data_IF_589265893630
#
_entry.id   IF_589265893630
#
_cell.length_a   1.000
_cell.length_b   1.000
_cell.length_c   1.000
_cell.angle_alpha   90.00
_cell.angle_beta   90.00
_cell.angle_gamma   90.00
#
_symmetry.space_group_name_H-M   'P 1'
#
loop_
_entity.id
_entity.type
_entity.pdbx_description
1 polymer ?
#
# COMPACT_ATOMS: atom_id res chain seq x y z
N UNK A 1 31.84 -9.67 -14.81
CA UNK A 1 30.75 -10.79 -15.75
C UNK A 1 31.88 -11.62 -16.42
N UNK A 2 32.17 -10.98 -16.94
CA UNK A 2 33.24 -11.66 -19.06
C UNK A 2 34.12 -12.38 -18.29
N UNK A 3 34.66 -12.56 -17.48
CA UNK A 3 35.95 -13.47 -16.98
C UNK A 3 35.43 -14.81 -16.48
N UNK A 4 33.96 -14.58 -16.13
CA UNK A 4 33.38 -16.22 -15.54
C UNK A 4 33.12 -17.32 -16.76
N UNK A 5 32.54 -16.70 -17.93
CA UNK A 5 32.05 -17.57 -19.18
C UNK A 5 33.49 -17.98 -19.77
N UNK A 6 34.70 -17.65 -19.41
CA UNK A 6 35.57 -18.26 -20.58
C UNK A 6 36.73 -19.01 -19.75
N UNK A 7 36.58 -19.27 -18.41
CA UNK A 7 37.70 -20.13 -17.61
C UNK A 7 37.47 -21.14 -17.06
N UNK A 8 37.84 -21.91 -17.82
CA UNK A 8 38.27 -23.69 -17.43
C UNK A 8 38.31 -23.77 -15.87
N UNK A 9 38.21 -24.48 -15.01
CA UNK A 9 38.15 -24.66 -13.42
C UNK A 9 39.95 -25.39 -14.28
N UNK A 10 40.59 -24.87 -13.02
CA UNK A 10 41.88 -25.74 -12.33
C UNK A 10 41.46 -26.59 -11.74
N UNK A 11 40.11 -27.39 -11.39
CA UNK A 11 39.82 -28.49 -10.64
C UNK A 11 38.77 -29.44 -11.65
N UNK A 12 39.46 -30.56 -11.99
CA UNK A 12 39.05 -31.53 -13.01
C UNK A 12 37.35 -31.84 -13.16
N UNK A 13 37.14 -31.83 -14.22
CA UNK A 13 35.59 -32.11 -15.01
C UNK A 13 34.47 -32.53 -14.50
N UNK A 14 34.16 -31.04 -13.75
CA UNK A 14 32.78 -30.39 -13.68
C UNK A 14 31.95 -30.27 -15.03
N UNK A 15 30.51 -30.76 -15.48
CA UNK A 15 29.60 -30.18 -16.16
C UNK A 15 29.34 -28.85 -15.78
N UNK A 16 28.86 -27.99 -16.37
CA UNK A 16 29.12 -26.29 -15.66
C UNK A 16 27.49 -25.49 -16.30
N UNK A 17 26.96 -25.30 -15.61
CA UNK A 17 25.55 -24.43 -16.00
C UNK A 17 25.70 -23.22 -15.53
N UNK A 18 25.64 -22.37 -16.31
CA UNK A 18 25.58 -20.37 -15.88
C UNK A 18 23.68 -20.61 -15.51
N UNK A 19 23.63 -20.17 -13.68
CA UNK A 19 21.88 -19.60 -13.68
C UNK A 19 22.57 -18.03 -13.61
N UNK A 20 21.36 -17.70 -14.53
CA UNK A 20 21.00 -16.09 -14.54
C UNK A 20 19.77 -15.78 -13.56
N UNK A 21 19.84 -15.28 -12.48
CA UNK A 21 18.24 -14.80 -11.97
C UNK A 21 17.81 -13.50 -12.64
N UNK A 22 16.81 -12.98 -12.38
CA UNK A 22 15.84 -11.77 -12.33
C UNK A 22 16.56 -10.98 -13.60
N UNK A 23 16.75 -11.28 -14.60
CA UNK A 23 17.02 -11.62 -15.96
C UNK A 23 16.46 -9.61 -16.24
N UNK A 24 15.16 -9.66 -16.05
CA UNK A 24 14.60 -8.32 -16.10
C UNK A 24 14.76 -7.47 -15.36
N UNK A 25 15.65 -7.45 -14.43
CA UNK A 25 16.05 -6.35 -13.65
C UNK A 25 17.05 -5.70 -14.07
N UNK A 26 18.12 -6.28 -15.22
CA UNK A 26 19.39 -5.87 -15.63
C UNK A 26 18.92 -4.38 -16.43
N UNK A 27 17.71 -3.52 -15.95
CA UNK A 27 17.84 -2.27 -17.13
C UNK A 27 17.42 -1.30 -16.22
N UNK A 28 18.30 -0.95 -15.17
CA UNK A 28 18.14 0.16 -14.32
C UNK A 28 19.34 1.29 -14.90
N UNK A 29 19.00 2.93 -15.03
CA UNK A 29 20.07 3.77 -15.27
C UNK A 29 21.73 3.18 -15.81
N UNK A 30 21.70 2.50 -14.85
CA UNK A 30 23.03 2.23 -14.68
C UNK A 30 23.58 1.36 -15.84
N UNK A 31 22.93 0.34 -16.20
CA UNK A 31 23.12 -1.16 -17.25
C UNK A 31 22.60 -1.12 -18.67
N UNK A 32 23.10 0.57 -19.39
CA UNK A 32 22.80 0.55 -20.70
C UNK A 32 23.38 -0.35 -21.66
N UNK A 33 23.76 -1.25 -21.24
CA UNK A 33 24.05 -2.69 -22.35
C UNK A 33 24.07 -3.90 -21.85
N UNK A 34 23.64 -4.49 -20.43
CA UNK A 34 23.48 -5.34 -19.73
C UNK A 34 22.33 -6.89 -20.69
N UNK A 35 21.36 -6.29 -21.82
CA UNK A 35 21.28 -7.44 -22.38
C UNK A 35 21.99 -7.75 -23.67
N UNK A 36 22.13 -6.60 -24.40
CA UNK A 36 23.44 -6.95 -24.95
C UNK A 36 24.55 -7.67 -25.27
N UNK A 37 24.75 -7.38 -23.73
CA UNK A 37 26.12 -8.32 -23.47
C UNK A 37 25.26 -9.46 -23.03
N UNK A 38 24.79 -10.11 -22.61
CA UNK A 38 23.87 -10.97 -22.16
C UNK A 38 23.59 -12.13 -23.51
N UNK A 39 23.80 -11.20 -24.80
CA UNK A 39 23.13 -11.86 -26.21
C UNK A 39 24.62 -11.68 -26.52
N UNK A 40 25.47 -11.89 -26.31
CA UNK A 40 26.92 -11.79 -27.15
C UNK A 40 27.16 -13.19 -25.89
N UNK A 41 26.88 -13.37 -25.01
CA UNK A 41 27.78 -14.24 -23.83
C UNK A 41 26.45 -15.55 -24.49
N UNK A 42 25.56 -15.65 -24.47
CA UNK A 42 24.66 -16.61 -25.14
C UNK A 42 25.49 -17.46 -26.58
N UNK A 43 25.34 -16.58 -27.23
CA UNK A 43 26.06 -16.13 -29.07
C UNK A 43 27.82 -17.25 -28.87
N UNK A 44 28.23 -16.65 -27.43
CA UNK A 44 30.25 -17.74 -27.54
C UNK A 44 30.13 -18.51 -26.46
N UNK A 45 29.37 -18.68 -25.69
CA UNK A 45 29.00 -19.99 -24.40
C UNK A 45 28.98 -21.26 -24.89
N UNK A 46 29.78 -22.10 -24.46
CA UNK A 46 30.11 -23.65 -24.47
C UNK A 46 29.28 -23.97 -23.56
N UNK A 47 28.89 -23.61 -22.47
CA UNK A 47 27.82 -24.16 -21.22
C UNK A 47 26.12 -23.95 -21.62
N UNK A 48 25.87 -24.67 -20.91
CA UNK A 48 24.01 -24.83 -20.60
C UNK A 48 23.83 -23.47 -19.68
N UNK A 49 23.39 -22.23 -20.10
CA UNK A 49 22.92 -21.01 -19.49
C UNK A 49 20.93 -21.17 -19.18
N UNK A 50 20.47 -20.61 -18.10
CA UNK A 50 19.42 -20.85 -17.48
C UNK A 50 19.47 -19.37 -16.80
N UNK A 51 18.50 -18.89 -17.90
CA UNK A 51 17.62 -17.54 -17.73
C UNK A 51 16.55 -17.38 -16.82
N UNK A 52 16.13 -16.65 -15.67
CA UNK A 52 15.22 -16.36 -15.11
C UNK A 52 14.66 -15.26 -14.68
N UNK A 53 13.51 -15.29 -15.42
CA UNK A 53 12.25 -13.51 -15.19
C UNK A 53 11.30 -14.02 -15.03
N UNK A 54 10.81 -12.61 -14.66
CA UNK A 54 9.38 -12.93 -13.56
C UNK A 54 8.41 -12.78 -14.53
N UNK A 55 8.58 -11.74 -15.67
CA UNK A 55 7.95 -11.92 -17.63
C UNK A 55 9.29 -12.01 -18.71
N UNK A 56 8.54 -13.14 -18.54
CA UNK A 56 9.36 -13.46 -20.52
C UNK A 56 8.70 -12.85 -21.67
N UNK A 57 7.43 -12.09 -21.18
CA UNK A 57 6.88 -11.30 -22.20
C UNK A 57 7.48 -10.40 -22.43
N UNK A 58 8.30 -9.24 -21.45
CA UNK A 58 8.47 -7.99 -21.32
C UNK A 58 9.03 -7.89 -23.03
N UNK A 59 9.24 -6.89 -23.33
CA UNK A 59 9.72 -6.30 -24.41
C UNK A 59 11.34 -6.60 -24.77
N UNK A 60 11.58 -5.81 -23.51
CA UNK A 60 13.25 -5.94 -23.77
C UNK A 60 13.67 -7.39 -23.74
N UNK A 61 13.08 -8.49 -23.24
CA UNK A 61 13.78 -9.49 -23.04
C UNK A 61 13.39 -10.52 -24.90
N UNK A 62 12.57 -9.94 -25.42
CA UNK A 62 12.53 -10.25 -27.05
C UNK A 62 14.11 -10.79 -27.55
N UNK A 63 15.06 -10.12 -27.56
CA UNK A 63 16.00 -9.97 -27.98
C UNK A 63 16.87 -11.26 -27.68
N UNK A 64 16.80 -11.51 -26.36
CA UNK A 64 17.13 -13.21 -25.50
C UNK A 64 16.18 -14.55 -25.77
N UNK A 65 14.94 -13.80 -26.00
CA UNK A 65 13.65 -14.92 -26.19
C UNK A 65 14.14 -15.76 -27.51
N UNK A 66 14.89 -15.21 -28.42
CA UNK A 66 14.51 -15.87 -29.62
C UNK A 66 16.22 -16.97 -29.48
N UNK A 67 16.54 -16.92 -28.45
CA UNK A 67 17.95 -17.40 -28.08
C UNK A 67 17.68 -18.83 -27.38
N UNK A 68 16.40 -18.85 -26.59
CA UNK A 68 16.10 -19.56 -25.36
C UNK A 68 15.02 -20.76 -25.48
N UNK A 69 14.88 -21.90 -24.99
CA UNK A 69 13.86 -22.76 -25.00
C UNK A 69 12.90 -22.06 -23.61
N UNK A 70 11.34 -21.52 -24.14
CA UNK A 70 10.87 -20.85 -23.00
C UNK A 70 9.65 -22.11 -22.55
N UNK A 71 10.38 -22.03 -20.49
CA UNK A 71 9.33 -22.91 -19.98
C UNK A 71 8.78 -22.00 -19.01
N UNK A 72 7.60 -22.49 -18.82
CA UNK A 72 6.30 -21.52 -18.13
C UNK A 72 6.48 -22.07 -17.02
N UNK A 73 6.63 -21.48 -15.83
CA UNK A 73 6.10 -21.80 -14.66
C UNK A 73 4.84 -21.51 -14.02
N UNK A 74 3.83 -22.05 -13.35
CA UNK A 74 2.43 -21.68 -13.42
C UNK A 74 2.29 -21.63 -11.87
N UNK A 75 1.33 -20.75 -11.37
CA UNK A 75 1.56 -20.30 -10.18
C UNK A 75 0.78 -21.97 -9.56
N UNK A 76 0.93 -22.18 -8.41
CA UNK A 76 1.07 -23.41 -7.78
C UNK A 76 -0.80 -23.39 -7.22
N UNK A 77 -1.51 -24.48 -7.65
CA UNK A 77 -2.40 -24.52 -6.71
C UNK A 77 -2.43 -24.61 -5.19
N UNK A 78 -3.48 -23.88 -4.43
CA UNK A 78 -3.17 -23.46 -2.64
C UNK A 78 -3.46 -25.57 -2.36
N UNK A 79 -4.36 -26.29 -2.92
CA UNK A 79 -4.17 -27.39 -2.31
C UNK A 79 -2.62 -28.31 -2.29
N UNK A 80 -2.10 -27.94 -2.86
CA UNK A 80 -0.59 -28.45 -3.45
C UNK A 80 0.63 -28.09 -2.18
N UNK A 81 0.36 -26.32 -2.18
CA UNK A 81 0.78 -25.55 -1.58
C UNK A 81 0.65 -26.06 0.23
N UNK A 82 -0.94 -26.31 0.73
CA UNK A 82 -1.13 -26.85 1.94
C UNK A 82 -0.59 -28.33 2.17
N UNK A 83 -0.45 -29.25 1.26
CA UNK A 83 0.23 -30.13 1.58
C UNK A 83 2.10 -30.34 1.81
N UNK A 84 2.54 -29.10 0.85
CA UNK A 84 3.62 -29.26 1.21
C UNK A 84 3.89 -28.63 2.73
N UNK A 85 3.14 -27.57 2.67
CA UNK A 85 3.29 -26.75 4.71
C UNK A 85 3.16 -28.23 5.59
N UNK A 86 2.24 -29.03 5.33
CA UNK A 86 1.59 -29.77 6.27
C UNK A 86 3.05 -30.81 6.38
N UNK A 87 3.66 -31.30 5.31
CA UNK A 87 4.89 -31.74 5.36
C UNK A 87 6.26 -31.31 5.95
N UNK A 88 6.17 -30.25 5.92
CA UNK A 88 7.02 -29.42 6.76
C UNK A 88 7.14 -29.54 7.90
N UNK A 89 5.51 -28.97 8.38
CA UNK A 89 5.27 -29.02 10.00
C UNK A 89 5.29 -30.72 10.44
N UNK A 90 5.19 -31.52 9.51
CA UNK A 90 5.54 -32.92 10.49
C UNK A 90 6.65 -32.83 10.42
N UNK A 91 7.83 -32.74 9.60
CA UNK A 91 9.58 -32.54 9.62
C UNK A 91 9.83 -31.78 11.05
N UNK A 92 9.58 -31.09 11.24
CA UNK A 92 9.44 -29.93 12.19
C UNK A 92 9.18 -30.31 13.51
N UNK A 93 7.80 -31.51 13.77
CA UNK A 93 7.70 -31.50 14.73
C UNK A 93 6.44 -30.18 15.53
N UNK A 94 5.78 -29.83 14.50
CA UNK A 94 4.54 -28.61 14.63
C UNK A 94 3.29 -29.14 14.77
N UNK A 95 2.44 -29.29 15.66
CA UNK A 95 1.21 -29.70 15.04
C UNK A 95 0.32 -28.31 13.98
N UNK A 96 -0.67 -28.93 13.30
CA UNK A 96 -0.90 -27.67 12.40
C UNK A 96 -2.28 -27.82 11.73
N UNK A 97 -3.28 -27.45 12.40
CA UNK A 97 -4.68 -27.77 11.99
C UNK A 97 -4.93 -27.88 10.44
N UNK A 98 -5.13 -28.75 9.26
CA UNK A 98 -5.37 -28.46 7.66
C UNK A 98 -6.19 -26.94 7.37
N UNK A 99 -7.24 -26.83 8.36
CA UNK A 99 -7.95 -25.85 7.89
C UNK A 99 -7.00 -24.25 8.11
N UNK A 100 -5.92 -24.46 8.83
CA UNK A 100 -4.76 -23.06 8.81
C UNK A 100 -3.68 -23.19 7.63
N UNK A 101 -3.52 -24.53 7.48
CA UNK A 101 -2.84 -24.15 6.37
C UNK A 101 -3.08 -24.19 4.40
N UNK A 102 -4.47 -24.77 4.50
CA UNK A 102 -5.28 -23.77 3.90
C UNK A 102 -5.06 -22.41 3.58
N UNK A 103 -5.63 -21.91 4.85
CA UNK A 103 -5.82 -20.73 4.85
C UNK A 103 -4.15 -19.38 4.55
N UNK A 104 -3.41 -20.30 4.92
CA UNK A 104 -1.87 -19.69 4.53
C UNK A 104 -1.59 -19.93 3.05
N UNK A 105 -2.01 -20.94 2.09
CA UNK A 105 -1.73 -21.30 1.06
C UNK A 105 -2.63 -20.59 0.56
N UNK A 106 -4.07 -20.21 0.99
CA UNK A 106 -4.72 -19.32 -0.17
C UNK A 106 -4.25 -17.78 -0.07
N UNK A 107 -3.83 -17.33 1.52
CA UNK A 107 -3.26 -15.76 0.95
C UNK A 107 -1.93 -16.16 0.43
N UNK A 108 -1.21 -17.18 0.13
CA UNK A 108 -0.02 -16.82 -0.66
C UNK A 108 -0.02 -16.71 -2.40
N UNK A 109 -1.31 -17.01 -2.65
CA UNK A 109 -1.49 -17.02 -3.85
C UNK A 109 -0.97 -17.52 -5.20
N UNK A 110 -0.04 -18.92 -4.48
CA UNK A 110 0.34 -19.70 -5.56
C UNK A 110 1.96 -19.30 -5.43
N UNK A 111 2.57 -18.63 -4.16
CA UNK A 111 4.13 -18.83 -3.98
C UNK A 111 3.88 -19.14 -2.66
N UNK A 112 4.94 -20.21 -2.70
CA UNK A 112 5.45 -20.78 -2.06
C UNK A 112 6.51 -20.19 -0.83
N UNK A 113 7.27 -19.72 -1.28
CA UNK A 113 8.37 -18.75 -0.35
C UNK A 113 7.62 -18.05 0.61
N UNK A 114 6.74 -17.25 -0.12
CA UNK A 114 5.81 -16.58 1.28
C UNK A 114 4.90 -17.68 1.66
N UNK A 115 4.42 -18.56 1.16
CA UNK A 115 3.60 -19.16 2.49
C UNK A 115 4.60 -20.03 3.20
N UNK A 116 5.96 -20.46 3.15
CA UNK A 116 6.66 -20.91 3.74
C UNK A 116 6.95 -19.93 5.57
N UNK A 117 7.47 -18.88 4.42
CA UNK A 117 7.74 -17.69 5.42
C UNK A 117 6.44 -17.14 6.30
N UNK A 118 5.26 -16.82 5.69
CA UNK A 118 3.91 -16.78 6.55
C UNK A 118 3.72 -18.04 7.77
N UNK A 119 4.20 -19.81 7.19
CA UNK A 119 3.95 -20.56 8.47
C UNK A 119 4.94 -20.37 9.25
N UNK A 120 6.06 -19.93 9.33
CA UNK A 120 7.74 -20.00 9.90
C UNK A 120 7.04 -18.76 10.78
N UNK A 121 6.48 -17.56 11.05
CA UNK A 121 6.29 -16.87 11.59
C UNK A 121 5.18 -17.32 12.37
N UNK A 122 4.17 -18.08 11.71
CA UNK A 122 3.02 -18.29 12.56
C UNK A 122 3.23 -19.88 13.51
N UNK A 123 4.37 -20.51 13.33
CA UNK A 123 5.43 -21.57 13.78
C UNK A 123 5.98 -21.13 14.69
N UNK A 124 6.54 -19.42 14.68
CA UNK A 124 7.93 -19.25 15.28
C UNK A 124 7.53 -19.30 16.89
N UNK A 125 8.29 -20.50 18.01
CA UNK A 125 8.42 -20.39 19.28
C UNK A 125 7.07 -21.51 19.47
N UNK A 126 6.63 -22.45 18.67
CA UNK A 126 5.10 -23.07 19.10
C UNK A 126 5.28 -24.34 18.69
N UNK A 127 4.76 -25.24 19.19
CA UNK A 127 4.67 -26.51 19.12
C UNK A 127 3.44 -27.18 18.56
N UNK A 128 2.52 -26.17 18.59
CA UNK A 128 0.89 -26.16 17.72
C UNK A 128 0.18 -25.23 16.92
N UNK A 129 -0.53 -24.92 15.77
CA UNK A 129 -1.10 -24.03 15.34
C UNK A 129 -2.00 -24.04 14.88
N UNK A 130 -3.23 -23.33 15.82
CA UNK A 130 -4.38 -23.34 15.46
C UNK A 130 -5.36 -21.84 14.39
N UNK A 131 -6.69 -22.09 14.12
CA UNK A 131 -6.99 -21.01 13.74
C UNK A 131 -7.09 -19.57 14.37
N UNK A 132 -6.69 -19.37 15.75
CA UNK A 132 -6.58 -18.76 16.33
C UNK A 132 -5.10 -17.75 16.26
N UNK A 133 -3.90 -18.51 15.75
CA UNK A 133 -2.70 -18.27 15.75
C UNK A 133 -2.75 -17.50 14.06
N UNK A 134 -3.89 -17.33 12.99
CA UNK A 134 -3.54 -16.67 12.22
C UNK A 134 -3.84 -15.13 12.00
N UNK A 135 -4.59 -14.74 13.48
CA UNK A 135 -4.36 -13.41 13.45
C UNK A 135 -3.54 -12.45 12.78
N UNK A 136 -2.23 -13.09 12.86
CA UNK A 136 -1.00 -12.50 12.28
C UNK A 136 -0.72 -12.07 11.13
N UNK A 137 -1.44 -12.78 9.85
CA UNK A 137 -0.98 -12.60 8.57
C UNK A 137 -1.89 -11.45 7.72
N UNK A 138 -1.96 -10.32 8.60
CA UNK A 138 -1.79 -8.97 7.32
C UNK A 138 -2.84 -7.70 8.13
N UNK A 139 -3.98 -7.72 8.59
CA UNK A 139 -4.77 -6.83 8.63
C UNK A 139 -5.25 -6.69 10.37
N UNK A 140 -5.92 -8.34 10.69
CA UNK A 140 -6.10 -8.62 11.87
C UNK A 140 -4.94 -8.45 13.15
N UNK A 141 -3.29 -8.49 12.80
CA UNK A 141 -2.66 -8.76 13.76
C UNK A 141 -2.26 -6.78 13.74
N UNK A 142 -2.39 -5.99 13.20
CA UNK A 142 -2.31 -4.93 12.90
C UNK A 142 -3.63 -4.35 13.53
N UNK A 143 -4.70 -5.12 13.88
CA UNK A 143 -6.03 -4.31 14.57
C UNK A 143 -5.55 -5.06 15.43
N UNK A 144 -5.52 -6.47 16.07
CA UNK A 144 -5.18 -6.32 17.64
C UNK A 144 -4.12 -5.87 18.22
N UNK A 145 -2.81 -5.29 17.55
CA UNK A 145 -1.80 -4.72 17.77
C UNK A 145 -2.15 -2.71 18.14
N UNK A 146 -2.91 -2.37 17.16
CA UNK A 146 -3.40 -1.15 16.99
C UNK A 146 -4.77 -1.31 18.27
N UNK A 147 -5.64 -2.10 18.49
CA UNK A 147 -6.28 -1.93 19.30
C UNK A 147 -5.58 -2.48 21.04
N UNK A 148 -4.71 -3.24 20.79
CA UNK A 148 -3.73 -3.16 22.29
C UNK A 148 -3.27 -1.70 22.63
N UNK A 149 -2.61 -1.37 21.71
CA UNK A 149 -2.03 0.65 21.34
C UNK A 149 -3.21 1.20 22.08
N UNK A 150 -4.41 1.26 21.49
CA UNK A 150 -5.33 2.01 21.80
C UNK A 150 -5.97 1.93 23.35
N UNK A 151 -5.73 0.82 23.80
CA UNK A 151 -6.24 0.67 25.20
C UNK A 151 -5.59 0.74 26.01
N UNK A 152 -4.03 0.68 25.89
CA UNK A 152 -2.80 0.75 26.70
C UNK A 152 -2.64 2.47 26.67
N UNK A 153 -3.32 3.19 25.62
CA UNK A 153 -2.93 4.61 25.24
C UNK A 153 -4.64 5.11 26.47
N UNK A 154 -5.60 5.35 26.12
CA UNK A 154 -6.77 5.53 26.47
C UNK A 154 -7.45 4.85 28.10
N UNK A 155 -6.64 3.71 28.32
CA UNK A 155 -6.81 3.18 30.02
C UNK A 155 -5.30 3.47 30.43
N UNK A 156 -4.69 4.11 29.98
CA UNK A 156 -2.95 4.16 30.58
C UNK A 156 -3.24 4.57 32.02
N UNK A 157 -2.72 4.46 33.19
CA UNK A 157 -2.91 4.84 34.23
C UNK A 157 -1.74 6.40 34.57
N UNK A 158 -0.97 6.24 33.92
CA UNK A 158 0.54 6.88 33.64
C UNK A 158 0.88 7.84 32.04
N UNK A 159 1.47 8.95 32.12
CA UNK A 159 1.32 9.88 30.92
C UNK A 159 3.03 9.49 29.96
N UNK A 160 3.87 8.50 30.88
CA UNK A 160 4.73 8.37 30.24
C UNK A 160 4.81 6.64 29.70
N UNK A 161 3.86 6.19 30.30
CA UNK A 161 3.40 4.55 29.85
C UNK A 161 2.63 5.12 28.60
N UNK A 162 1.75 5.90 28.74
CA UNK A 162 0.66 6.20 27.10
C UNK A 162 1.21 6.88 26.35
N UNK A 163 2.67 7.56 26.73
CA UNK A 163 3.54 7.81 25.57
C UNK A 163 4.70 6.97 25.10
N UNK A 164 4.93 6.30 26.10
CA UNK A 164 5.76 4.67 25.66
C UNK A 164 4.94 3.74 24.67
N UNK A 165 3.92 3.65 24.84
CA UNK A 165 2.85 3.00 24.39
C UNK A 165 2.44 3.32 23.06
N UNK A 166 2.34 4.50 22.32
CA UNK A 166 2.30 4.76 21.91
C UNK A 166 3.85 4.94 20.95
N UNK A 167 4.56 5.42 21.21
CA UNK A 167 6.23 5.39 20.74
C UNK A 167 6.60 4.18 20.08
N UNK A 168 6.13 3.15 20.52
CA UNK A 168 6.83 1.62 20.61
C UNK A 168 6.10 0.97 19.82
N UNK A 169 4.74 1.55 19.44
CA UNK A 169 3.88 0.68 18.60
C UNK A 169 4.22 0.24 17.29
N UNK A 170 3.88 -0.87 16.47
CA UNK A 170 4.15 -1.40 15.00
C UNK A 170 3.55 -0.24 14.23
N UNK A 171 2.62 0.53 14.37
CA UNK A 171 1.54 1.30 13.84
C UNK A 171 2.47 2.53 13.39
N UNK A 172 2.10 2.72 11.88
CA UNK A 172 2.71 4.29 11.93
C UNK A 172 2.25 5.11 12.48
N UNK A 173 2.59 6.25 13.33
CA UNK A 173 2.24 6.96 14.03
C UNK A 173 0.96 8.06 13.05
N UNK A 174 1.37 8.23 11.97
CA UNK A 174 -0.02 8.86 11.33
C UNK A 174 -1.16 8.33 11.33
N UNK A 175 -1.03 6.66 11.16
CA UNK A 175 -2.50 6.26 11.34
C UNK A 175 -2.84 6.12 12.41
N UNK A 176 -1.14 5.86 13.47
CA UNK A 176 -2.18 5.79 14.83
C UNK A 176 -2.77 6.68 14.98
N UNK A 177 -2.66 7.81 14.48
CA UNK A 177 -3.02 9.22 15.14
C UNK A 177 -4.63 9.18 14.57
N UNK A 178 -4.94 8.84 13.37
CA UNK A 178 -6.38 8.61 12.69
C UNK A 178 -7.01 7.80 13.52
N UNK A 179 -6.49 6.49 13.97
CA UNK A 179 -7.08 5.56 14.87
C UNK A 179 -7.37 6.54 15.76
N UNK A 180 -6.89 7.28 16.97
CA UNK A 180 -7.22 8.42 17.59
C UNK A 180 -8.28 8.92 17.69
N UNK A 181 -8.24 9.54 16.84
CA UNK A 181 -9.31 10.48 16.10
C UNK A 181 -10.62 9.25 15.62
N UNK A 182 -10.53 8.42 15.03
CA UNK A 182 -12.16 7.80 15.12
C UNK A 182 -12.34 7.39 16.10
N UNK A 183 -11.86 7.39 17.22
CA UNK A 183 -12.29 6.18 18.50
C UNK A 183 -12.44 6.70 19.98
N UNK A 184 -12.00 8.44 19.96
CA UNK A 184 -12.18 9.31 21.13
C UNK A 184 -13.20 9.55 21.79
N UNK A 185 -14.10 9.48 21.08
CA UNK A 185 -16.18 9.89 21.34
C UNK A 185 -16.33 8.71 21.84
N UNK A 186 -15.73 7.82 21.75
CA UNK A 186 -15.72 6.54 22.48
C UNK A 186 -15.65 6.14 23.90
N UNK A 187 -14.61 6.95 24.51
CA UNK A 187 -13.80 7.07 25.43
C UNK A 187 -14.20 8.19 26.19
N UNK A 188 -14.65 9.41 25.86
CA UNK A 188 -14.85 10.54 26.17
C UNK A 188 -16.46 11.08 25.58
N UNK A 189 -17.48 11.22 26.49
CA UNK A 189 -18.78 11.04 26.09
C UNK A 189 -19.21 13.16 26.70
N UNK A 190 -18.19 13.06 27.67
CA UNK A 190 -18.89 14.69 27.96
C UNK A 190 -18.21 15.70 26.75
N UNK A 191 -18.70 16.63 26.24
CA UNK A 191 -18.39 17.62 25.03
C UNK A 191 -16.99 18.47 25.26
N UNK A 192 -17.36 18.66 26.26
CA UNK A 192 -15.45 19.33 27.16
C UNK A 192 -14.61 18.35 26.89
N UNK A 193 -14.31 17.43 27.57
CA UNK A 193 -13.27 16.37 27.57
C UNK A 193 -13.31 15.83 25.81
N UNK A 194 -14.03 15.88 24.93
CA UNK A 194 -14.00 15.66 23.68
C UNK A 194 -13.26 16.58 22.71
N UNK A 195 -13.72 17.33 23.56
CA UNK A 195 -13.09 19.13 22.71
C UNK A 195 -11.86 19.39 22.77
N UNK A 196 -11.28 18.93 24.12
CA UNK A 196 -9.67 19.12 24.53
C UNK A 196 -9.33 18.04 23.76
N UNK A 197 -9.82 16.64 24.12
CA UNK A 197 -9.11 15.46 23.08
C UNK A 197 -9.08 16.23 21.94
N UNK A 198 -9.65 16.52 21.08
CA UNK A 198 -9.76 17.03 19.68
C UNK A 198 -8.48 18.32 19.54
N UNK A 199 -8.23 18.87 20.59
CA UNK A 199 -7.64 20.09 20.48
C UNK A 199 -6.01 19.53 20.05
N UNK A 200 -5.61 18.79 21.66
CA UNK A 200 -4.41 17.88 21.53
C UNK A 200 -4.09 17.41 20.38
N UNK A 201 -5.32 16.51 19.55
CA UNK A 201 -4.72 15.87 18.04
C UNK A 201 -4.97 16.45 17.52
N UNK A 202 -5.39 17.98 17.47
CA UNK A 202 -4.97 19.26 16.28
C UNK A 202 -3.90 19.72 16.60
N UNK A 203 -3.12 20.19 17.61
CA UNK A 203 -1.89 20.36 17.95
C UNK A 203 -1.23 19.03 17.46
N UNK A 204 -1.45 17.96 18.21
CA UNK A 204 -0.09 16.98 17.35
C UNK A 204 0.32 17.32 15.74
N UNK A 205 -0.93 17.23 14.65
CA UNK A 205 -1.14 17.24 13.83
C UNK A 205 -0.60 18.23 13.00
N UNK A 206 -0.46 19.65 14.28
CA UNK A 206 0.09 20.97 13.37
C UNK A 206 2.00 20.40 13.62
N UNK A 207 2.15 19.87 14.66
CA UNK A 207 3.87 18.90 14.81
C UNK A 207 4.05 18.17 13.52
N UNK A 208 2.58 17.52 12.89
CA UNK A 208 3.01 16.89 11.96
C UNK A 208 3.77 17.21 10.26
N UNK A 209 3.07 18.33 10.62
CA UNK A 209 3.32 19.32 9.60
C UNK A 209 4.23 20.10 9.43
N UNK A 210 4.71 20.31 10.49
CA UNK A 210 6.21 20.92 10.49
C UNK A 210 7.06 19.94 10.68
N UNK A 211 7.14 18.84 10.70
CA UNK A 211 8.18 18.13 10.62
C UNK A 211 8.03 17.69 9.18
N UNK A 212 7.22 17.21 8.78
CA UNK A 212 7.10 17.26 7.19
C UNK A 212 7.86 18.06 6.28
N UNK A 213 7.23 19.42 6.70
CA UNK A 213 8.12 20.69 5.56
C UNK A 213 9.58 20.96 6.00
N UNK A 214 10.02 20.62 7.60
CA UNK A 214 11.10 21.38 8.39
C UNK A 214 12.35 19.69 8.31
N UNK A 215 11.33 18.47 8.31
CA UNK A 215 12.33 17.38 8.32
C UNK A 215 13.30 17.05 9.92
N UNK A 216 12.67 17.82 11.09
CA UNK A 216 13.22 17.92 12.24
C UNK A 216 12.37 16.79 12.83
N UNK A 217 12.98 15.59 13.05
CA UNK A 217 11.44 14.73 13.36
C UNK A 217 11.94 14.27 15.23
N UNK A 218 13.02 15.43 15.91
CA UNK A 218 12.67 15.60 17.47
C UNK A 218 11.41 16.10 17.92
N UNK A 219 10.45 16.45 16.89
CA UNK A 219 9.14 16.96 17.45
C UNK A 219 8.33 15.32 17.43
N UNK A 220 8.74 14.80 17.08
CA UNK A 220 7.83 13.69 17.13
C UNK A 220 7.21 12.83 18.94
N UNK A 221 8.54 13.56 19.62
CA UNK A 221 8.22 13.42 21.15
C UNK A 221 7.04 13.70 21.34
N UNK A 222 6.99 15.24 20.78
CA UNK A 222 5.76 15.92 21.23
C UNK A 222 4.35 15.55 20.59
N UNK A 223 4.27 15.09 19.08
CA UNK A 223 2.82 14.39 18.98
C UNK A 223 3.08 13.18 19.55
N UNK A 224 3.43 12.50 20.05
CA UNK A 224 3.47 11.15 20.75
C UNK A 224 2.52 11.72 21.87
N UNK A 225 3.36 12.29 22.88
CA UNK A 225 2.90 13.21 24.43
C UNK A 225 1.48 13.75 23.81
N UNK A 226 0.81 14.36 23.30
CA UNK A 226 0.24 14.79 22.34
C UNK A 226 -1.29 14.01 22.44
N UNK A 227 -0.68 13.05 21.05
CA UNK A 227 -1.70 12.22 20.73
C UNK A 227 -2.22 10.90 21.49
N UNK A 228 -1.44 11.08 22.51
CA UNK A 228 -1.80 9.65 23.41
C UNK A 228 -2.17 10.17 24.95
N UNK A 229 -1.06 11.03 25.53
CA UNK A 229 -1.51 11.46 27.19
C UNK A 229 -1.94 12.52 27.26
N UNK A 230 -1.76 13.26 25.87
CA UNK A 230 -2.65 14.76 25.91
C UNK A 230 -4.44 14.55 25.73
N UNK A 231 -4.57 13.39 24.72
CA UNK A 231 -5.98 12.61 24.30
C UNK A 231 -5.86 12.17 25.72
N UNK A 232 -6.01 11.08 26.55
CA UNK A 232 -6.84 10.05 27.74
C UNK A 232 -6.36 11.32 29.06
N UNK A 233 -5.82 11.91 29.00
CA UNK A 233 -5.37 12.62 30.30
C UNK A 233 -6.81 13.79 30.23
N UNK A 234 -7.45 13.95 28.84
CA UNK A 234 -8.42 14.92 28.89
C UNK A 234 -9.93 14.60 29.20
N UNK A 235 -10.04 13.05 29.55
CA UNK A 235 -10.78 12.54 30.07
C UNK A 235 -11.13 12.66 31.94
N UNK A 236 -12.41 13.49 32.59
CA UNK A 236 -12.02 13.56 33.79
C UNK A 236 -13.22 12.74 34.61
N UNK A 237 -14.23 12.70 33.96
CA UNK A 237 -15.69 12.14 34.67
C UNK A 237 -16.52 11.06 33.55
N UNK A 238 -16.04 10.68 32.31
CA UNK A 238 -16.82 9.41 31.50
C UNK A 238 -16.29 8.64 31.68
N UNK A 239 -16.99 7.12 32.14
CA UNK A 239 -16.64 5.83 32.75
C UNK A 239 -16.42 5.05 31.34
N UNK A 240 -15.19 4.29 31.46
CA UNK A 240 -14.74 3.64 29.89
C UNK A 240 -15.79 2.46 29.46
N UNK A 241 -16.43 2.72 28.87
CA UNK A 241 -17.05 1.62 28.15
C UNK A 241 -16.39 0.38 27.72
N UNK A 242 -16.66 -0.50 27.03
CA UNK A 242 -15.96 -1.60 26.14
C UNK A 242 -16.16 -1.31 24.81
N UNK A 243 -15.35 -0.12 24.20
CA UNK A 243 -15.31 0.85 22.84
C UNK A 243 -15.07 -1.05 22.09
N UNK A 244 -15.94 -0.51 20.74
CA UNK A 244 -16.09 -1.32 19.44
C UNK A 244 -15.08 -0.43 18.43
N UNK A 245 -13.76 -0.50 18.61
CA UNK A 245 -12.89 0.27 17.88
C UNK A 245 -13.23 0.01 16.09
N UNK A 246 -13.11 1.28 15.66
CA UNK A 246 -13.50 1.72 14.57
C UNK A 246 -12.38 1.78 13.56
N UNK A 247 -12.45 1.23 12.23
CA UNK A 247 -11.26 1.93 11.06
C UNK A 247 -11.50 2.93 11.10
N UNK A 248 -10.74 4.17 10.72
CA UNK A 248 -10.75 5.61 10.49
C UNK A 248 -11.30 5.31 9.21
N UNK A 249 -12.42 6.20 9.06
CA UNK A 249 -13.12 6.69 8.06
C UNK A 249 -12.56 7.36 7.05
N UNK A 250 -11.68 8.72 7.72
CA UNK A 250 -11.27 9.29 6.66
C UNK A 250 -10.08 9.07 5.61
N UNK A 251 -9.36 7.60 6.16
CA UNK A 251 -8.52 7.15 5.20
C UNK A 251 -9.08 6.67 4.29
N UNK A 252 -9.95 5.52 4.35
CA UNK A 252 -11.18 5.16 3.75
C UNK A 252 -11.88 6.22 2.47
N UNK A 253 -12.57 7.21 2.94
CA UNK A 253 -12.82 8.57 2.53
C UNK A 253 -11.74 9.02 1.44
N UNK A 254 -10.71 9.33 2.07
CA UNK A 254 -9.36 9.76 1.13
C UNK A 254 -8.93 8.76 -0.22
N UNK A 255 -8.88 7.60 0.23
CA UNK A 255 -8.64 6.97 -0.79
C UNK A 255 -10.02 6.61 -1.94
N UNK A 256 -11.14 6.40 -1.51
CA UNK A 256 -12.22 6.50 -2.26
C UNK A 256 -12.26 8.00 -2.90
N UNK A 257 -12.09 9.21 -2.47
CA UNK A 257 -11.91 10.01 -3.26
C UNK A 257 -10.80 10.59 -4.14
N UNK A 258 -9.88 10.04 -4.23
CA UNK A 258 -8.78 10.29 -4.79
C UNK A 258 -8.52 10.48 -6.36
N UNK A 259 -9.32 9.28 -6.87
CA UNK A 259 -9.28 9.21 -8.43
C UNK A 259 -10.47 10.34 -8.74
N UNK A 260 -11.62 10.97 -7.43
CA UNK A 260 -12.29 12.03 -8.53
C UNK A 260 -12.04 13.16 -8.31
N UNK A 261 -10.96 13.35 -6.98
CA UNK A 261 -9.81 14.56 -6.52
C UNK A 261 -8.81 14.93 -7.56
N UNK A 262 -8.10 13.89 -8.19
CA UNK A 262 -7.36 14.11 -9.53
C UNK A 262 -8.21 13.84 -10.55
N UNK A 263 -9.00 13.79 -10.90
CA UNK A 263 -10.00 14.33 -12.02
C UNK A 263 -10.21 16.06 -11.79
N UNK A 264 -11.12 16.30 -10.93
CA UNK A 264 -11.26 17.44 -10.66
C UNK A 264 -10.34 18.65 -10.71
N UNK A 265 -8.96 17.89 -9.99
CA UNK A 265 -7.88 19.26 -10.36
C UNK A 265 -7.24 18.82 -11.50
N UNK A 266 -7.08 18.05 -12.49
CA UNK A 266 -6.77 18.20 -13.63
C UNK A 266 -8.11 19.23 -14.56
N UNK A 267 -8.85 19.16 -14.32
CA UNK A 267 -10.25 20.22 -14.98
C UNK A 267 -9.75 21.20 -14.34
N UNK A 268 -9.68 21.51 -12.79
CA UNK A 268 -9.40 22.87 -12.55
C UNK A 268 -8.15 23.54 -12.67
N UNK A 269 -7.28 23.07 -13.12
CA UNK A 269 -5.90 23.20 -13.57
C UNK A 269 -6.18 24.12 -15.24
N UNK A 270 -7.09 23.09 -15.79
CA UNK A 270 -7.43 23.61 -17.20
C UNK A 270 -8.47 24.92 -17.67
N UNK A 271 -8.82 25.15 -16.62
CA UNK A 271 -9.93 25.72 -16.09
C UNK A 271 -8.73 27.44 -15.76
N UNK A 272 -8.05 27.31 -15.07
CA UNK A 272 -7.34 28.00 -14.52
C UNK A 272 -6.46 28.64 -15.61
N UNK A 273 -5.48 27.54 -15.93
CA UNK A 273 -4.93 28.31 -17.70
C UNK A 273 -5.72 28.83 -17.98
N UNK A 274 -6.71 28.96 -18.67
CA UNK A 274 -7.22 29.56 -19.80
C UNK A 274 -8.11 30.76 -19.13
N UNK A 275 -8.92 30.87 -17.93
CA UNK A 275 -8.84 32.02 -17.23
C UNK A 275 -8.19 32.89 -16.73
N UNK A 276 -6.62 32.61 -16.09
CA UNK A 276 -5.52 33.05 -15.60
C UNK A 276 -5.93 32.80 -14.04
N UNK A 277 -6.65 32.37 -13.40
CA UNK A 277 -6.87 32.28 -12.23
C UNK A 277 -5.96 30.74 -11.31
N UNK A 278 -5.67 30.91 -10.44
CA UNK A 278 -5.20 29.60 -9.41
C UNK A 278 -6.19 28.37 -9.76
N UNK A 279 -5.74 27.07 -9.50
CA UNK A 279 -6.61 25.82 -9.82
C UNK A 279 -7.75 25.70 -8.59
N UNK A 280 -7.31 26.65 -7.36
CA UNK A 280 -7.52 26.51 -6.12
C UNK A 280 -9.23 27.64 -6.32
N UNK A 281 -9.17 28.66 -6.87
CA UNK A 281 -10.20 29.52 -7.34
C UNK A 281 -10.74 29.19 -8.88
N UNK A 282 -9.93 28.19 -9.45
CA UNK A 282 -11.46 27.51 -10.75
C UNK A 282 -11.91 26.61 -10.07
N UNK A 283 -11.60 26.29 -9.06
CA UNK A 283 -11.97 24.59 -8.22
C UNK A 283 -13.41 25.59 -7.26
N UNK A 284 -12.95 26.59 -6.79
CA UNK A 284 -14.32 27.06 -5.94
C UNK A 284 -15.03 27.82 -6.32
N UNK A 285 -14.71 28.38 -7.24
CA UNK A 285 -15.73 29.42 -8.26
C UNK A 285 -16.25 29.29 -9.73
N UNK A 286 -15.24 28.40 -10.38
CA UNK A 286 -15.79 28.26 -11.80
C UNK A 286 -16.24 26.57 -12.24
N UNK A 287 -15.47 25.79 -11.29
CA UNK A 287 -16.23 25.02 -11.76
C UNK A 287 -18.02 24.33 -11.19
N UNK A 288 -18.63 25.02 -10.10
CA UNK A 288 -19.56 24.94 -9.67
C UNK A 288 -20.31 25.43 -11.48
N UNK A 289 -20.28 26.43 -11.94
CA UNK A 289 -20.92 27.22 -12.87
C UNK A 289 -20.95 26.65 -14.47
N UNK A 290 -19.73 25.92 -14.48
CA UNK A 290 -19.06 24.99 -15.64
C UNK A 290 -19.85 23.74 -15.57
N UNK A 291 -20.24 23.43 -14.46
CA UNK A 291 -20.78 22.03 -13.62
C UNK A 291 -22.50 22.34 -14.46
N UNK A 292 -23.07 23.72 -13.91
CA UNK A 292 -24.11 24.16 -13.86
C UNK A 292 -24.63 24.24 -16.02
N UNK A 293 -23.88 24.95 -16.41
CA UNK A 293 -23.90 24.50 -18.35
C UNK A 293 -23.89 23.75 -18.71
N UNK A 294 -22.94 22.81 -18.35
CA UNK A 294 -23.47 21.80 -18.55
C UNK A 294 -24.84 20.87 -18.55
N UNK A 295 -24.95 21.01 -17.41
CA UNK A 295 -26.16 19.83 -17.17
C UNK A 295 -27.45 20.87 -17.51
N UNK A 296 -27.64 21.95 -17.65
CA UNK A 296 -28.52 23.36 -18.21
C UNK A 296 -28.16 23.03 -19.86
N UNK A 297 -27.63 23.01 -20.70
CA UNK A 297 -27.38 23.12 -22.03
C UNK A 297 -26.03 22.03 -22.67
N UNK A 298 -26.29 20.76 -23.02
CA UNK A 298 -25.15 19.92 -23.20
C UNK A 298 -24.75 20.44 -24.52
N UNK A 299 -25.38 21.29 -25.55
CA UNK A 299 -24.68 21.80 -26.78
C UNK A 299 -23.26 23.01 -26.46
N UNK A 300 -23.72 23.60 -25.57
CA UNK A 300 -23.30 24.76 -25.04
C UNK A 300 -21.97 24.43 -23.94
N UNK A 301 -22.23 23.24 -23.22
CA UNK A 301 -21.33 22.31 -22.49
C UNK A 301 -20.32 21.79 -23.22
N UNK A 302 -20.37 21.41 -24.66
CA UNK A 302 -19.69 20.88 -25.37
C UNK A 302 -18.52 21.74 -25.94
N UNK A 303 -18.92 22.75 -26.52
CA UNK A 303 -18.27 23.89 -27.01
C UNK A 303 -17.26 24.89 -25.44
N UNK A 304 -17.87 24.66 -24.67
CA UNK A 304 -17.12 24.86 -22.93
C UNK A 304 -15.62 24.11 -23.06
N UNK A 305 -16.44 22.68 -22.79
CA UNK A 305 -15.64 21.81 -22.88
C UNK A 305 -13.99 21.69 -23.87
N UNK A 306 -14.17 21.91 -24.81
CA UNK A 306 -13.88 21.85 -26.31
C UNK A 306 -12.62 23.16 -25.73
N UNK A 307 -13.39 24.16 -25.50
CA UNK A 307 -12.33 25.82 -25.41
C UNK A 307 -10.83 25.39 -23.84
N UNK A 308 -12.13 24.80 -23.13
CA UNK A 308 -11.46 24.75 -22.20
C UNK A 308 -10.41 23.36 -22.33
N UNK A 309 -10.38 22.69 -23.37
CA UNK A 309 -9.57 21.15 -23.77
C UNK A 309 -9.56 19.89 -22.32
N UNK A 310 -10.72 20.22 -21.93
CA UNK A 310 -11.11 19.11 -21.00
C UNK A 310 -11.37 17.63 -21.60
N UNK A 311 -10.73 16.63 -21.26
CA UNK A 311 -10.57 15.33 -21.90
C UNK A 311 -12.61 14.62 -21.58
N UNK A 312 -13.07 14.50 -22.58
CA UNK A 312 -14.11 13.47 -22.46
C UNK A 312 -14.63 12.63 -21.48
N UNK A 313 -13.90 11.92 -20.98
CA UNK A 313 -13.28 11.38 -20.08
C UNK A 313 -13.53 11.94 -18.57
N UNK A 314 -13.07 13.11 -18.19
CA UNK A 314 -12.67 13.36 -17.36
C UNK A 314 -14.45 14.17 -16.90
N UNK A 315 -15.53 14.55 -17.51
CA UNK A 315 -16.19 14.87 -17.55
C UNK A 315 -17.52 14.29 -16.61
N UNK A 316 -17.35 13.27 -16.82
CA UNK A 316 -18.05 11.75 -15.98
C UNK A 316 -18.00 12.42 -14.43
N UNK A 317 -16.56 13.27 -13.97
CA UNK A 317 -16.59 13.06 -12.66
C UNK A 317 -16.81 14.51 -12.19
N UNK A 318 -17.62 15.33 -12.93
CA UNK A 318 -18.38 17.01 -13.04
C UNK A 318 -19.71 17.00 -13.10
N UNK A 319 -20.36 16.13 -13.73
CA UNK A 319 -21.81 15.46 -14.32
C UNK A 319 -22.27 14.67 -13.64
N UNK A 320 -23.75 14.76 -13.81
CA UNK A 320 -24.58 13.08 -13.90
C UNK A 320 -24.10 12.45 -15.10
N UNK A 321 -23.69 11.27 -15.07
CA UNK A 321 -23.70 10.36 -16.06
C UNK A 321 -24.19 10.87 -17.73
N UNK A 322 -26.25 10.97 -17.48
CA UNK A 322 -26.50 11.19 -18.41
C UNK A 322 -26.20 12.25 -19.07
N UNK A 323 -25.66 13.83 -18.64
CA UNK A 323 -24.78 14.98 -19.02
C UNK A 323 -23.98 14.81 -19.53
N UNK A 324 -23.01 13.80 -18.79
CA UNK A 324 -21.70 13.36 -19.29
C UNK A 324 -21.59 12.80 -20.90
N UNK A 325 -22.78 11.53 -21.22
CA UNK A 325 -23.30 11.35 -22.00
C UNK A 325 -23.43 11.69 -23.58
N UNK A 326 -24.56 12.75 -23.29
CA UNK A 326 -25.10 14.09 -23.75
C UNK A 326 -23.89 14.75 -24.79
N UNK A 327 -22.63 15.16 -23.83
CA UNK A 327 -21.43 16.02 -23.99
C UNK A 327 -20.83 14.97 -24.87
N UNK A 328 -20.46 14.01 -24.94
CA UNK A 328 -19.42 13.03 -25.32
C UNK A 328 -20.20 12.95 -26.59
N UNK A 329 -21.51 12.48 -26.76
CA UNK A 329 -21.81 12.06 -28.02
C UNK A 329 -21.75 13.61 -29.34
N UNK A 330 -21.62 14.24 -28.75
CA UNK A 330 -21.77 15.63 -28.92
C UNK A 330 -19.95 16.41 -29.75
N UNK A 331 -19.26 15.80 -28.89
CA UNK A 331 -17.84 16.07 -29.28
C UNK A 331 -17.32 14.71 -29.48
N UNK A 332 -17.70 13.70 -29.95
CA UNK A 332 -17.58 12.71 -31.14
C UNK A 332 -17.69 12.97 -32.33
#
# INVERSE_FOLDING_TARGET
VGAASSLSSLVKGGKRVILVDEVDGISGSEDKGGISGLVEILKKTVYPVILVANDAWDPKLAPIRDFCELIRYNRIRSNVVASVLAKICEREGVEADPLVLKKIAENAKGDLRAAINDLQMVAEGRRSITMDDLGVLSLRDQEKSVFDTLKAIFYGKSAQGMIMAASSSDVDYELLMQWMCENAWQHMQHPKELADAYNALSRADVFLGRIRNRQHWGLLSYVFALMSAGVSLSRETSGGGAPKYQFPSWVKDMSAARARRNALGGIASKVGEKCHVSSKEAFLSYLPYIKFIIEANPEVGAKLVKWLGIEPEAIEFLVSKEAAEKVKKILS
#
